data_IF_244986033091
#
_entry.id   IF_244986033091
#
_cell.length_a   1.000
_cell.length_b   1.000
_cell.length_c   1.000
_cell.angle_alpha   90.00
_cell.angle_beta   90.00
_cell.angle_gamma   90.00
#
_symmetry.space_group_name_H-M   'P 1'
#
loop_
_entity.id
_entity.type
_entity.pdbx_description
1 polymer ?
#
# COMPACT_ATOMS: atom_id res chain seq x y z
N UNK A 1 -18.93 -10.89 -12.23
CA UNK A 1 -20.51 -10.21 -11.68
C UNK A 1 -20.72 -10.10 -10.37
N UNK A 2 -21.39 -9.36 -10.23
CA UNK A 2 -21.55 -8.93 -8.60
C UNK A 2 -22.91 -9.47 -8.21
N UNK A 3 -22.72 -9.84 -7.14
CA UNK A 3 -24.00 -10.91 -6.26
C UNK A 3 -23.91 -10.52 -4.71
N UNK A 4 -24.83 -9.44 -4.45
CA UNK A 4 -24.87 -8.48 -3.01
C UNK A 4 -26.31 -9.38 -2.02
N UNK A 5 -26.01 -10.06 -1.09
CA UNK A 5 -26.97 -10.04 -0.15
C UNK A 5 -27.68 -8.63 0.79
N UNK A 6 -28.64 -8.16 0.58
CA UNK A 6 -29.73 -6.64 1.19
C UNK A 6 -30.32 -6.92 2.05
N UNK A 7 -30.43 -6.51 3.23
CA UNK A 7 -31.22 -6.74 4.17
C UNK A 7 -31.24 -5.17 4.49
N UNK A 8 -32.74 -4.81 4.51
CA UNK A 8 -32.80 -3.53 5.18
C UNK A 8 -33.50 -3.88 6.93
N UNK A 9 -32.67 -3.14 7.79
CA UNK A 9 -33.22 -3.11 8.88
C UNK A 9 -33.79 -4.30 9.86
N UNK A 10 -32.74 -5.36 9.57
CA UNK A 10 -32.94 -6.85 10.15
C UNK A 10 -34.32 -7.63 9.32
N UNK A 11 -34.62 -6.82 8.64
CA UNK A 11 -35.70 -8.21 7.54
C UNK A 11 -35.50 -9.05 6.40
N UNK A 12 -36.11 -9.33 6.23
CA UNK A 12 -35.91 -10.46 5.24
C UNK A 12 -34.57 -9.94 3.98
N UNK A 13 -33.76 -10.94 4.00
CA UNK A 13 -32.41 -11.14 3.40
C UNK A 13 -33.23 -10.99 1.28
N UNK A 14 -32.69 -9.62 0.77
CA UNK A 14 -33.00 -10.41 -0.93
C UNK A 14 -31.67 -10.47 -1.59
N UNK A 15 -31.87 -11.18 -2.56
CA UNK A 15 -30.20 -11.11 -3.42
C UNK A 15 -30.84 -10.10 -4.67
N UNK A 16 -29.58 -9.50 -4.82
CA UNK A 16 -29.51 -8.72 -5.92
C UNK A 16 -28.58 -8.77 -6.82
N UNK A 17 -28.21 -8.70 -7.91
CA UNK A 17 -27.51 -9.12 -9.11
C UNK A 17 -27.07 -7.70 -9.43
N UNK A 18 -25.62 -7.59 -9.25
CA UNK A 18 -24.74 -6.28 -9.37
C UNK A 18 -24.69 -6.50 -11.09
N UNK A 19 -24.98 -5.77 -12.04
CA UNK A 19 -24.63 -5.74 -13.32
C UNK A 19 -22.74 -5.78 -13.34
N UNK A 20 -22.48 -6.27 -14.69
CA UNK A 20 -21.02 -6.05 -14.57
C UNK A 20 -20.57 -5.03 -15.21
N UNK A 21 -19.62 -3.84 -15.19
CA UNK A 21 -19.64 -2.19 -15.55
C UNK A 21 -18.10 -2.82 -15.54
N UNK A 22 -17.41 -2.25 -17.31
CA UNK A 22 -15.93 -2.61 -17.54
C UNK A 22 -15.14 -1.24 -17.20
N UNK A 23 -13.89 -1.36 -16.76
CA UNK A 23 -12.99 -0.66 -16.87
C UNK A 23 -13.60 0.80 -17.67
N UNK A 24 -13.26 0.69 -18.85
CA UNK A 24 -13.91 1.27 -19.97
C UNK A 24 -14.77 2.13 -20.04
N UNK A 25 -16.01 1.21 -19.16
CA UNK A 25 -17.40 1.88 -19.38
C UNK A 25 -17.53 2.74 -17.93
N UNK A 26 -16.77 2.90 -16.74
CA UNK A 26 -16.51 3.69 -15.84
C UNK A 26 -15.63 5.05 -16.24
N UNK A 27 -14.37 4.84 -16.70
CA UNK A 27 -14.03 6.01 -17.34
C UNK A 27 -14.73 6.78 -18.45
N UNK A 28 -15.31 6.54 -18.99
CA UNK A 28 -16.61 7.12 -19.87
C UNK A 28 -17.39 7.60 -18.87
N UNK A 29 -17.83 7.30 -17.98
CA UNK A 29 -19.25 8.05 -17.02
C UNK A 29 -17.99 8.71 -16.32
N UNK A 30 -17.11 8.72 -15.90
CA UNK A 30 -16.17 9.54 -15.08
C UNK A 30 -15.76 10.82 -16.04
N UNK A 31 -15.57 10.64 -16.79
CA UNK A 31 -15.39 11.49 -18.22
C UNK A 31 -16.22 12.26 -18.43
N UNK A 32 -17.63 12.08 -18.50
CA UNK A 32 -18.66 12.63 -18.38
C UNK A 32 -19.14 13.70 -17.40
N UNK A 33 -18.90 13.06 -16.19
CA UNK A 33 -19.23 13.63 -14.63
C UNK A 33 -18.22 14.91 -14.67
N UNK A 34 -17.29 14.56 -15.33
CA UNK A 34 -16.13 15.61 -14.99
C UNK A 34 -16.28 17.11 -15.78
N UNK A 35 -17.21 16.70 -17.05
CA UNK A 35 -17.58 18.22 -18.08
C UNK A 35 -18.72 19.32 -17.00
N UNK A 36 -19.43 18.33 -16.15
CA UNK A 36 -20.62 18.90 -15.36
C UNK A 36 -20.05 19.66 -14.06
N UNK A 37 -18.59 19.39 -13.79
CA UNK A 37 -18.35 20.00 -12.76
C UNK A 37 -16.83 19.70 -12.04
N UNK A 38 -16.28 20.54 -10.90
CA UNK A 38 -14.96 19.87 -10.62
C UNK A 38 -15.40 19.09 -8.86
N UNK A 39 -14.62 17.78 -8.63
CA UNK A 39 -15.53 17.02 -8.05
C UNK A 39 -14.62 17.55 -6.96
N UNK A 40 -15.57 17.43 -5.77
CA UNK A 40 -14.66 17.75 -4.03
C UNK A 40 -14.58 16.70 -3.27
N UNK A 41 -13.61 15.74 -3.16
CA UNK A 41 -12.83 15.27 -2.67
C UNK A 41 -13.25 15.45 -0.82
N UNK A 42 -13.46 14.66 -0.34
CA UNK A 42 -13.79 14.56 1.28
C UNK A 42 -12.11 14.20 2.39
N UNK A 43 -11.14 15.69 2.23
CA UNK A 43 -10.02 15.43 2.82
C UNK A 43 -10.32 14.02 4.43
N UNK A 44 -11.33 13.98 4.70
CA UNK A 44 -11.55 12.72 5.81
C UNK A 44 -11.26 11.29 5.29
N UNK A 45 -11.06 11.31 3.66
CA UNK A 45 -11.29 9.92 3.06
C UNK A 45 -9.17 9.95 2.14
N UNK A 46 -8.60 10.96 2.24
CA UNK A 46 -7.47 11.25 1.55
C UNK A 46 -6.46 11.28 3.35
N UNK A 47 -7.00 11.93 4.74
CA UNK A 47 -6.42 11.76 5.65
C UNK A 47 -6.12 10.38 6.03
N UNK A 48 -4.81 10.53 6.73
CA UNK A 48 -4.19 9.15 7.30
C UNK A 48 -4.78 9.41 9.28
N UNK A 49 -5.84 8.44 9.36
CA UNK A 49 -5.87 8.32 10.67
C UNK A 49 -5.02 7.74 10.83
N UNK A 50 -4.01 8.84 11.93
CA UNK A 50 -2.94 8.82 12.70
C UNK A 50 -3.24 7.83 14.16
N UNK A 51 -4.10 6.96 14.20
CA UNK A 51 -3.62 6.21 15.81
C UNK A 51 -2.36 5.66 15.71
N UNK A 52 -1.53 6.97 15.89
CA UNK A 52 -0.34 6.87 16.74
C UNK A 52 -0.82 6.01 18.53
N UNK A 53 -1.37 4.84 18.56
CA UNK A 53 -0.92 4.36 19.84
C UNK A 53 0.39 4.05 20.70
N UNK A 54 0.86 4.69 21.04
CA UNK A 54 2.46 5.17 22.06
C UNK A 54 2.06 4.05 23.19
N UNK A 55 2.80 2.56 23.12
CA UNK A 55 2.33 1.19 23.86
C UNK A 55 3.87 0.52 24.08
N UNK A 56 4.39 1.43 24.61
CA UNK A 56 5.95 1.04 25.31
C UNK A 56 5.95 -0.04 25.73
N UNK A 57 7.14 -1.01 25.70
CA UNK A 57 6.99 -2.50 26.55
C UNK A 57 8.46 -2.99 25.77
N UNK A 58 9.67 -2.28 26.67
CA UNK A 58 11.13 -3.19 26.93
C UNK A 58 11.31 -4.55 26.55
N UNK A 59 12.57 -4.88 25.87
CA UNK A 59 13.05 -6.43 26.48
C UNK A 59 14.15 -6.69 25.02
N UNK A 60 15.44 -6.24 25.81
CA UNK A 60 16.92 -7.34 25.47
C UNK A 60 17.25 -7.99 24.14
N UNK A 61 18.56 -7.22 23.92
CA UNK A 61 20.01 -8.30 23.24
C UNK A 61 19.38 -8.86 22.26
N UNK A 62 20.25 -8.70 21.07
CA UNK A 62 21.50 -9.05 21.17
C UNK A 62 22.19 -8.50 19.75
N UNK A 63 23.58 -7.93 19.74
CA UNK A 63 24.51 -7.67 18.50
C UNK A 63 24.03 -8.33 17.09
N UNK A 64 24.26 -7.39 16.45
CA UNK A 64 23.93 -7.66 14.93
C UNK A 64 23.68 -6.72 14.35
N UNK A 65 24.08 -5.64 13.11
CA UNK A 65 23.69 -4.70 12.43
C UNK A 65 22.29 -4.73 12.24
N UNK A 66 21.52 -4.04 13.01
CA UNK A 66 20.62 -4.14 13.19
C UNK A 66 19.53 -2.67 12.48
N UNK A 67 19.16 -2.84 10.98
CA UNK A 67 18.10 -2.14 10.81
C UNK A 67 16.81 -2.18 11.14
N UNK A 68 16.80 -2.88 11.23
CA UNK A 68 15.70 -3.64 12.33
C UNK A 68 15.38 -3.00 13.78
N UNK A 69 16.16 -1.55 14.27
CA UNK A 69 16.42 -1.49 15.52
C UNK A 69 16.07 0.19 15.10
N UNK A 70 15.80 0.68 13.51
CA UNK A 70 15.55 1.70 13.31
C UNK A 70 14.39 2.61 13.45
N UNK A 71 14.63 4.04 14.04
CA UNK A 71 13.19 4.95 13.98
C UNK A 71 12.57 5.36 12.67
N UNK A 72 13.55 5.57 11.69
CA UNK A 72 13.06 5.59 10.70
C UNK A 72 12.18 4.63 9.39
N UNK A 73 11.04 5.27 9.16
CA UNK A 73 10.53 3.98 8.11
C UNK A 73 10.70 3.57 7.18
N UNK A 74 11.80 4.48 6.69
CA UNK A 74 12.55 4.29 5.24
C UNK A 74 13.50 3.54 5.50
N UNK A 75 14.66 3.09 6.34
CA UNK A 75 15.84 2.17 6.81
C UNK A 75 14.97 0.82 7.14
N UNK A 76 14.11 0.78 7.84
CA UNK A 76 13.11 -0.42 8.57
C UNK A 76 12.55 -0.90 7.09
N UNK A 77 11.99 -0.01 5.74
CA UNK A 77 11.48 -0.58 4.64
C UNK A 77 12.73 -0.81 3.74
N UNK A 78 13.92 -0.26 3.52
CA UNK A 78 15.08 -1.07 2.95
C UNK A 78 15.52 -2.30 3.02
N UNK A 79 15.52 -2.66 5.05
CA UNK A 79 15.97 -4.03 5.56
C UNK A 79 14.69 -5.08 5.41
N UNK A 80 13.75 -4.49 5.04
CA UNK A 80 12.70 -5.54 4.37
C UNK A 80 12.43 -6.10 3.39
N UNK A 81 13.20 -4.98 2.45
CA UNK A 81 12.90 -5.06 1.03
C UNK A 81 14.39 -6.45 0.94
N UNK A 82 15.52 -5.74 0.83
CA UNK A 82 16.64 -6.92 0.91
C UNK A 82 16.03 -8.23 1.59
N UNK A 83 15.82 -8.27 2.75
CA UNK A 83 15.50 -9.44 3.30
C UNK A 83 14.48 -10.11 2.72
N UNK A 84 13.64 -9.89 2.23
CA UNK A 84 12.29 -10.52 1.47
C UNK A 84 12.37 -10.76 0.24
N UNK A 85 13.47 -9.92 -0.47
CA UNK A 85 13.13 -9.89 -1.78
C UNK A 85 12.27 -9.12 -2.91
N UNK A 86 11.23 -8.33 -1.78
CA UNK A 86 10.04 -7.97 -2.27
C UNK A 86 9.49 -6.31 -2.39
N UNK A 87 9.64 -5.98 -3.49
CA UNK A 87 9.89 -4.57 -3.35
C UNK A 87 8.24 -4.06 -4.24
N UNK A 88 7.82 -3.46 -3.43
CA UNK A 88 6.05 -2.95 -3.92
C UNK A 88 5.46 -2.21 -3.06
N UNK A 89 4.34 -1.19 -3.59
CA UNK A 89 4.46 -0.28 -2.84
C UNK A 89 3.07 -0.76 -1.83
N UNK A 90 2.70 -1.81 -1.96
CA UNK A 90 1.48 -2.77 -1.10
C UNK A 90 2.57 -3.64 -0.54
N UNK A 91 3.53 -4.38 -0.80
CA UNK A 91 3.92 -4.92 0.00
C UNK A 91 4.31 -4.28 1.40
N UNK A 92 5.60 -2.86 1.22
CA UNK A 92 5.78 -2.21 2.08
C UNK A 92 5.20 -1.23 3.29
N UNK A 93 3.55 -1.12 2.26
CA UNK A 93 2.23 -0.61 3.52
C UNK A 93 2.04 -1.96 4.38
N UNK A 94 1.55 -3.09 3.95
CA UNK A 94 1.54 -4.01 4.65
C UNK A 94 2.57 -4.33 6.22
N UNK A 95 4.04 -4.58 5.47
CA UNK A 95 4.52 -4.79 6.38
C UNK A 95 5.33 -3.84 7.38
N UNK A 96 4.97 -2.35 7.03
CA UNK A 96 5.11 -1.53 8.13
C UNK A 96 3.74 -0.84 8.59
N UNK A 97 3.08 -0.99 8.48
CA UNK A 97 1.76 -0.71 8.94
C UNK A 97 1.70 0.70 8.40
N UNK A 98 2.25 1.25 7.69
CA UNK A 98 1.80 2.54 6.63
C UNK A 98 0.89 2.95 5.95
N UNK A 99 0.37 4.04 5.84
CA UNK A 99 -0.21 4.51 4.51
C UNK A 99 0.46 4.02 3.27
N UNK A 100 -0.95 4.32 2.69
CA UNK A 100 -0.52 3.84 0.92
C UNK A 100 0.62 5.26 0.28
N UNK A 101 0.48 6.14 0.73
CA UNK A 101 1.40 7.81 0.12
C UNK A 101 2.46 7.31 0.42
N UNK A 102 2.45 7.30 1.69
CA UNK A 102 3.66 7.03 2.95
C UNK A 102 4.90 5.58 1.93
N UNK A 103 3.64 5.05 2.04
CA UNK A 103 4.96 3.74 1.33
C UNK A 103 5.44 3.82 -0.14
N UNK A 104 4.47 4.37 -0.85
CA UNK A 104 4.95 5.03 -2.30
C UNK A 104 5.86 5.92 -2.33
N UNK A 105 5.78 7.30 -1.52
CA UNK A 105 7.27 8.02 -1.57
C UNK A 105 8.34 7.52 -1.03
N UNK A 106 8.73 6.48 -0.10
CA UNK A 106 9.63 5.51 0.35
C UNK A 106 10.03 4.53 -0.65
N UNK A 107 9.22 3.95 -1.61
CA UNK A 107 9.76 3.20 -2.73
C UNK A 107 9.97 4.23 -3.92
N UNK A 108 9.68 5.43 -4.12
CA UNK A 108 9.72 6.23 -4.98
C UNK A 108 11.46 6.66 -4.73
N UNK A 109 11.65 7.38 -3.03
CA UNK A 109 12.91 7.62 -2.86
C UNK A 109 14.39 5.83 -3.11
N UNK A 110 13.46 4.89 -2.81
CA UNK A 110 14.46 4.09 -2.88
C UNK A 110 14.72 3.93 -4.35
N UNK A 111 13.68 4.55 -5.41
CA UNK A 111 14.32 3.76 -6.71
C UNK A 111 15.58 5.34 -7.25
N UNK A 112 14.91 6.22 -6.31
CA UNK A 112 16.17 7.41 -7.05
C UNK A 112 17.46 7.33 -6.38
N UNK A 113 17.36 6.52 -5.13
CA UNK A 113 18.89 6.16 -4.39
C UNK A 113 18.86 4.70 -5.18
N UNK A 114 18.93 4.57 -6.15
CA UNK A 114 19.25 3.06 -7.12
C UNK A 114 18.79 1.68 -6.16
N UNK A 115 18.15 1.88 -5.09
CA UNK A 115 17.99 0.29 -4.80
C UNK A 115 16.94 -0.36 -5.13
N UNK A 116 16.10 0.25 -5.71
CA UNK A 116 15.08 -0.37 -6.71
C UNK A 116 15.14 0.08 -8.06
N UNK A 117 14.90 -1.10 -8.94
CA UNK A 117 14.31 -0.02 -10.55
C UNK A 117 12.83 0.40 -10.48
N UNK A 118 12.47 0.39 -11.77
CA UNK A 118 11.37 1.02 -12.38
C UNK A 118 10.07 0.13 -11.95
N UNK A 119 8.72 0.47 -11.51
CA UNK A 119 7.61 -0.24 -11.41
C UNK A 119 7.46 -1.07 -13.04
N UNK A 120 7.08 -2.59 -13.01
CA UNK A 120 6.21 -3.27 -13.82
C UNK A 120 5.09 -3.28 -13.57
N UNK A 121 4.37 -3.60 -14.58
CA UNK A 121 2.91 -3.61 -15.38
C UNK A 121 1.68 -3.90 -13.55
N UNK A 122 2.58 -4.87 -13.04
CA UNK A 122 1.98 -5.32 -11.63
C UNK A 122 2.42 -4.47 -10.45
N UNK A 123 3.30 -3.06 -10.51
CA UNK A 123 3.49 -1.98 -9.35
C UNK A 123 4.94 -3.50 -8.34
N UNK A 124 5.62 -4.37 -9.08
CA UNK A 124 6.50 -4.32 -8.50
C UNK A 124 7.63 -3.92 -9.25
N UNK A 125 9.30 -4.06 -8.22
CA UNK A 125 10.41 -3.44 -9.06
C UNK A 125 11.18 -4.71 -8.56
N UNK A 126 12.40 -4.43 -9.35
CA UNK A 126 13.35 -5.32 -9.36
C UNK A 126 14.58 -4.57 -8.39
N UNK A 127 15.26 -5.25 -7.65
CA UNK A 127 16.14 -5.08 -6.45
C UNK A 127 17.42 -4.89 -7.00
N UNK A 128 18.42 -3.62 -7.38
CA UNK A 128 19.62 -3.41 -7.75
C UNK A 128 20.76 -3.59 -7.35
N UNK A 129 20.27 -4.22 -5.92
CA UNK A 129 21.68 -3.85 -4.62
C UNK A 129 21.40 -5.13 -4.49
N UNK A 130 22.61 -5.72 -3.56
CA UNK A 130 22.84 -7.34 -4.10
C UNK A 130 22.34 -7.46 -2.44
N UNK A 131 21.42 -9.02 -2.17
CA UNK A 131 20.90 -9.13 -1.38
C UNK A 131 21.67 -10.76 -0.69
N UNK A 132 21.12 -10.94 0.55
CA UNK A 132 22.01 -11.71 1.31
C UNK A 132 21.80 -13.65 0.00
N UNK A 133 20.66 -13.14 -0.33
CA UNK A 133 20.67 -14.75 -0.97
C UNK A 133 21.75 -15.15 -2.33
N UNK A 134 22.25 -13.55 -2.82
CA UNK A 134 22.75 -13.75 -3.69
C UNK A 134 24.92 -13.69 -2.99
N UNK A 135 24.41 -14.19 -2.01
CA UNK A 135 26.27 -14.72 -1.26
C UNK A 135 26.68 -15.72 -1.42
N UNK A 136 26.09 -16.57 -1.93
CA UNK A 136 25.95 -18.15 -1.76
C UNK A 136 26.51 -18.99 -3.42
#
# INVERSE_FOLDING_TARGET
MGDMLYMAGGGRIQRVHGPFVSDDEVEKVVAHLKLQGAPEYLDAITEDDGEDEDGGGKGGSSGGSNFDDSDDPYDQAVAVVLRDGKASTSYIQRRLGIGYNRAASIIERMEKEGIVGPANHAGKREILVPTEEDKF
#
